data_IF_563996955065
#
_entry.id   IF_563996955065
#
_cell.length_a   1.000
_cell.length_b   1.000
_cell.length_c   1.000
_cell.angle_alpha   90.00
_cell.angle_beta   90.00
_cell.angle_gamma   90.00
#
_symmetry.space_group_name_H-M   'P 1'
#
loop_
_entity.id
_entity.type
_entity.pdbx_description
1 polymer ?
#
# COMPACT_ATOMS: atom_id res chain seq x y z
N UNK A 1 -12.82 -7.17 30.71
CA UNK A 1 -12.57 -5.61 30.24
C UNK A 1 -12.19 -5.96 28.81
N UNK A 2 -13.35 -5.95 28.20
CA UNK A 2 -13.94 -6.45 27.15
C UNK A 2 -13.13 -4.95 26.13
N UNK A 3 -12.21 -5.96 25.39
CA UNK A 3 -11.81 -5.13 23.76
C UNK A 3 -11.87 -6.03 22.84
N UNK A 4 -13.41 -5.64 22.38
CA UNK A 4 -14.19 -6.97 21.44
C UNK A 4 -13.02 -6.78 20.13
N UNK A 5 -12.19 -7.70 20.40
CA UNK A 5 -10.61 -7.46 19.67
C UNK A 5 -11.20 -8.40 18.37
N UNK A 6 -11.82 -7.26 17.21
CA UNK A 6 -11.39 -7.98 15.75
C UNK A 6 -10.05 -8.24 15.28
N UNK A 7 -9.94 -8.92 14.81
CA UNK A 7 -8.09 -9.68 15.01
C UNK A 7 -7.97 -8.78 13.71
N UNK A 8 -6.28 -7.77 14.19
CA UNK A 8 -6.09 -7.37 13.34
C UNK A 8 -5.23 -7.57 12.40
N UNK A 9 -5.35 -6.55 11.28
CA UNK A 9 -4.80 -6.92 9.59
C UNK A 9 -3.19 -6.43 9.92
N UNK A 10 -2.56 -7.12 9.25
CA UNK A 10 -0.87 -6.82 8.87
C UNK A 10 -1.42 -5.82 7.61
N UNK A 11 -0.12 -5.17 7.61
CA UNK A 11 -0.36 -3.65 7.15
C UNK A 11 -1.78 -3.20 6.72
N UNK A 12 -1.82 -2.34 7.81
CA UNK A 12 -3.25 -2.33 8.23
C UNK A 12 -3.43 -0.65 7.00
N UNK A 13 -2.22 -0.01 6.94
CA UNK A 13 -2.63 0.93 5.74
C UNK A 13 -3.05 0.54 4.37
N UNK A 14 -2.11 -0.15 4.15
CA UNK A 14 -2.65 -0.92 2.71
C UNK A 14 -3.29 -1.57 2.71
N UNK A 15 -4.35 -1.95 3.71
CA UNK A 15 -5.69 -2.58 4.19
C UNK A 15 -6.58 -1.86 4.24
N UNK A 16 -6.42 -0.05 4.52
CA UNK A 16 -7.42 0.69 4.59
C UNK A 16 -7.87 0.97 3.35
N UNK A 17 -9.25 1.23 2.88
CA UNK A 17 -9.86 1.98 1.80
C UNK A 17 -9.93 3.73 2.48
N UNK A 18 -9.56 4.32 1.54
CA UNK A 18 -8.84 5.50 1.61
C UNK A 18 -9.26 6.35 -0.22
N UNK A 19 -9.41 7.59 0.40
CA UNK A 19 -9.47 8.25 -0.85
C UNK A 19 -8.36 8.63 -1.09
N UNK A 20 -7.36 8.48 -2.83
CA UNK A 20 -6.06 9.21 -3.33
C UNK A 20 -6.35 10.76 -2.85
N UNK A 21 -4.73 10.70 -1.96
CA UNK A 21 -3.96 11.97 -1.50
C UNK A 21 -4.38 12.46 0.21
N UNK A 22 -5.32 11.40 0.85
CA UNK A 22 -5.64 11.36 1.79
C UNK A 22 -5.02 10.25 3.21
N UNK A 23 -3.97 10.07 2.71
CA UNK A 23 -2.95 9.01 3.60
C UNK A 23 -3.34 9.44 5.22
N UNK A 24 -2.92 10.78 5.18
CA UNK A 24 -2.23 10.99 7.22
C UNK A 24 -3.95 11.00 7.56
N UNK A 25 -5.01 10.87 6.71
CA UNK A 25 -6.37 10.97 7.58
C UNK A 25 -6.74 9.56 7.34
N UNK A 26 -6.16 8.59 6.52
CA UNK A 26 -6.46 7.31 6.50
C UNK A 26 -5.58 6.54 7.86
N UNK A 27 -4.48 7.00 8.42
CA UNK A 27 -3.74 6.61 9.52
C UNK A 27 -4.40 7.26 10.26
N UNK A 28 -5.06 8.38 10.90
CA UNK A 28 -5.48 9.27 12.13
C UNK A 28 -7.05 8.35 11.92
N UNK A 29 -7.58 7.84 11.52
CA UNK A 29 -8.87 6.88 11.16
C UNK A 29 -8.50 5.67 12.07
N UNK A 30 -7.77 5.38 12.22
CA UNK A 30 -7.23 3.92 12.95
C UNK A 30 -7.68 3.96 14.42
N UNK A 31 -8.15 2.96 14.99
CA UNK A 31 -8.61 3.43 16.20
C UNK A 31 -7.44 2.41 16.80
N UNK A 32 -7.30 1.45 16.82
CA UNK A 32 -6.09 0.62 17.60
C UNK A 32 -4.98 1.16 17.42
N UNK A 33 -4.13 1.80 18.52
CA UNK A 33 -2.84 2.42 18.76
C UNK A 33 -2.03 1.44 18.09
N UNK A 34 -1.98 0.28 17.98
CA UNK A 34 -0.60 -0.17 17.72
C UNK A 34 -0.74 -0.56 16.46
N UNK A 35 -1.73 -0.77 15.38
CA UNK A 35 -2.37 -0.80 13.91
C UNK A 35 -2.07 0.61 13.51
N UNK A 36 -2.27 1.79 14.25
CA UNK A 36 -1.98 3.18 13.44
C UNK A 36 -0.53 3.58 13.79
N UNK A 37 0.20 2.80 14.63
CA UNK A 37 1.94 3.06 14.74
C UNK A 37 2.01 2.35 12.95
N UNK A 38 1.76 1.30 13.08
CA UNK A 38 2.07 0.52 11.80
C UNK A 38 1.97 1.38 11.16
N UNK A 39 0.69 1.52 10.90
CA UNK A 39 0.31 2.26 9.61
C UNK A 39 0.78 3.83 9.21
N UNK A 40 1.59 4.11 10.22
CA UNK A 40 2.40 5.62 10.22
C UNK A 40 4.13 4.81 9.98
N UNK A 41 4.17 3.90 10.06
CA UNK A 41 5.44 2.99 9.97
C UNK A 41 5.32 3.08 8.01
N UNK A 42 4.07 2.15 8.02
CA UNK A 42 3.93 2.29 6.40
C UNK A 42 4.13 3.86 5.44
N UNK A 43 3.21 4.46 5.79
CA UNK A 43 2.88 6.03 5.10
C UNK A 43 4.39 6.70 5.46
N UNK A 44 5.35 6.54 6.47
CA UNK A 44 6.80 6.93 6.13
C UNK A 44 7.16 6.21 4.86
N UNK A 45 7.34 4.89 5.05
CA UNK A 45 8.12 3.87 4.14
C UNK A 45 7.25 4.40 2.75
N UNK A 46 6.09 4.12 2.64
CA UNK A 46 6.03 4.93 1.07
C UNK A 46 6.38 6.30 0.72
N UNK A 47 6.54 6.98 1.61
CA UNK A 47 7.12 8.04 1.31
C UNK A 47 8.46 8.59 1.42
N UNK A 48 8.85 7.16 1.14
CA UNK A 48 10.52 7.11 1.05
C UNK A 48 11.42 7.69 2.41
N UNK A 49 10.79 7.85 3.25
CA UNK A 49 11.61 7.79 4.82
C UNK A 49 11.83 6.39 6.00
N UNK A 50 12.63 5.68 4.65
CA UNK A 50 12.91 4.56 5.52
C UNK A 50 14.14 4.66 6.99
N UNK A 51 14.25 5.38 7.37
CA UNK A 51 15.09 5.64 8.49
C UNK A 51 13.78 5.84 9.74
N UNK A 52 13.16 6.77 9.42
CA UNK A 52 12.06 6.84 10.31
C UNK A 52 10.79 5.84 10.13
N UNK A 53 10.51 5.10 9.05
CA UNK A 53 9.69 4.16 8.95
C UNK A 53 10.26 2.49 9.47
N UNK A 54 11.66 2.61 9.37
CA UNK A 54 12.26 1.50 10.36
C UNK A 54 12.18 1.77 11.83
N UNK A 55 12.66 2.80 12.04
CA UNK A 55 12.46 3.42 13.64
C UNK A 55 11.64 3.26 14.12
N UNK A 56 10.23 3.47 13.59
CA UNK A 56 8.90 3.37 14.17
C UNK A 56 8.27 1.88 14.07
N UNK A 57 8.40 1.10 12.77
CA UNK A 57 7.86 0.46 13.33
C UNK A 57 8.83 -1.27 14.11
N UNK A 58 10.03 -0.55 14.67
CA UNK A 58 11.11 -1.47 15.39
C UNK A 58 10.16 -2.51 16.79
N UNK A 59 9.64 -1.11 17.52
CA UNK A 59 8.62 -1.46 18.47
C UNK A 59 8.22 -3.41 18.41
N UNK A 60 8.01 -3.69 17.17
CA UNK A 60 6.85 -5.00 16.70
C UNK A 60 7.46 -5.83 16.25
N UNK A 61 8.78 -5.53 16.10
CA UNK A 61 9.40 -6.96 15.60
C UNK A 61 9.53 -8.28 16.81
N UNK A 62 9.29 -8.57 17.67
CA UNK A 62 8.85 -9.43 18.48
C UNK A 62 7.88 -9.44 19.20
N UNK A 63 6.26 -8.40 18.44
CA UNK A 63 5.19 -8.63 19.06
C UNK A 63 4.43 -10.27 18.83
N UNK A 64 3.70 -10.15 20.02
CA UNK A 64 2.91 -11.62 19.89
C UNK A 64 2.09 -11.60 18.78
N UNK A 65 1.44 -10.62 18.73
CA UNK A 65 0.47 -10.75 17.27
C UNK A 65 0.95 -10.41 16.38
N UNK A 66 0.85 -11.90 15.14
CA UNK A 66 1.25 -11.98 14.13
C UNK A 66 1.42 -10.78 13.07
N UNK A 67 -0.04 -10.02 13.02
CA UNK A 67 -0.64 -8.85 12.32
C UNK A 67 0.65 -8.07 11.93
N UNK A 68 0.81 -7.42 13.85
CA UNK A 68 2.13 -6.42 13.86
C UNK A 68 3.23 -6.78 13.78
N UNK A 69 3.94 -8.28 14.21
CA UNK A 69 5.20 -9.15 13.71
C UNK A 69 5.34 -9.16 12.18
N UNK A 70 4.64 -9.69 11.40
CA UNK A 70 4.52 -9.46 9.99
C UNK A 70 4.87 -8.08 9.55
N UNK A 71 3.98 -7.07 9.80
CA UNK A 71 3.97 -5.74 9.40
C UNK A 71 5.63 -5.33 9.46
N UNK A 72 5.67 -5.25 10.84
CA UNK A 72 7.23 -4.80 11.41
C UNK A 72 8.41 -5.78 10.82
N UNK A 73 8.47 -6.77 10.35
CA UNK A 73 9.66 -7.18 9.66
C UNK A 73 9.26 -7.06 8.52
N UNK A 74 8.34 -6.77 8.16
CA UNK A 74 8.58 -6.27 6.56
C UNK A 74 8.58 -5.44 5.94
N UNK A 75 8.21 -3.96 6.68
CA UNK A 75 8.62 -2.55 6.45
C UNK A 75 10.23 -2.09 7.27
N UNK A 76 10.44 -2.87 8.11
CA UNK A 76 12.28 -2.72 8.95
C UNK A 76 13.08 -3.71 7.60
N UNK A 77 12.42 -4.52 7.20
CA UNK A 77 13.21 -5.38 5.88
C UNK A 77 13.05 -4.56 4.83
N UNK A 78 12.01 -4.12 4.33
CA UNK A 78 12.38 -3.35 2.93
C UNK A 78 13.12 -1.85 3.42
N UNK A 79 12.76 -0.86 4.23
CA UNK A 79 13.54 -0.10 4.77
C UNK A 79 15.15 -0.13 4.73
N UNK A 80 15.25 -1.49 5.28
CA UNK A 80 16.33 -1.65 5.66
C UNK A 80 17.99 -1.86 4.79
N UNK A 81 17.06 -2.10 3.44
CA UNK A 81 17.55 -2.57 2.12
C UNK A 81 17.42 -0.83 1.42
N UNK A 82 16.97 -0.11 1.55
CA UNK A 82 17.00 0.83 1.12
C UNK A 82 17.86 1.40 1.79
N UNK A 83 18.61 1.46 2.83
CA UNK A 83 19.58 1.84 3.70
C UNK A 83 20.70 1.28 3.48
N UNK A 84 20.76 0.25 2.97
CA UNK A 84 22.04 -0.79 2.43
C UNK A 84 22.39 -1.33 3.50
N UNK A 85 21.34 -1.40 4.40
CA UNK A 85 21.40 -2.26 5.92
C UNK A 85 21.53 -3.90 5.86
N UNK A 86 22.14 -4.56 4.77
CA UNK A 86 21.95 -5.92 4.28
C UNK A 86 22.06 -6.83 5.70
N UNK A 87 22.34 -6.92 6.38
CA UNK A 87 22.42 -7.71 7.78
C UNK A 87 21.52 -7.56 8.83
N UNK A 88 20.72 -6.43 8.81
CA UNK A 88 19.31 -5.65 9.64
C UNK A 88 18.10 -6.36 8.44
N UNK A 89 18.35 -6.06 7.07
CA UNK A 89 16.63 -6.80 6.28
C UNK A 89 17.01 -7.90 6.07
N UNK A 90 18.05 -8.51 6.78
CA UNK A 90 18.21 -10.07 6.78
C UNK A 90 17.52 -10.77 7.52
N UNK A 91 17.76 -9.89 8.94
CA UNK A 91 17.44 -10.35 10.30
C UNK A 91 16.03 -10.25 10.61
N UNK A 92 15.71 -9.02 9.59
CA UNK A 92 14.07 -8.27 9.44
C UNK A 92 13.32 -9.53 8.97
N UNK A 93 13.51 -10.34 7.72
CA UNK A 93 13.08 -10.61 6.83
C UNK A 93 12.61 -12.35 7.27
N UNK A 94 13.82 -12.67 8.03
CA UNK A 94 14.01 -14.06 8.48
C UNK A 94 13.11 -14.16 9.55
N UNK A 95 12.24 -12.98 10.48
CA UNK A 95 11.10 -13.35 11.54
C UNK A 95 9.90 -13.29 10.70
N UNK A 96 9.66 -13.30 9.35
CA UNK A 96 8.58 -13.96 8.50
C UNK A 96 8.57 -15.37 7.59
N UNK A 97 9.64 -15.59 7.29
CA UNK A 97 9.87 -17.13 6.89
C UNK A 97 9.82 -18.08 7.96
N UNK A 98 9.87 -18.10 9.29
CA UNK A 98 9.79 -19.35 9.98
C UNK A 98 8.27 -19.10 10.24
N UNK A 99 8.14 -20.44 10.20
CA UNK A 99 6.96 -21.28 9.64
C UNK A 99 6.10 -21.06 11.33
N UNK A 100 4.75 -20.96 10.91
CA UNK A 100 4.22 -20.97 12.27
C UNK A 100 3.94 -22.48 12.60
N UNK A 101 3.30 -22.28 13.99
CA UNK A 101 3.05 -23.80 14.83
C UNK A 101 2.00 -24.45 13.88
N UNK A 102 1.36 -25.92 13.88
CA UNK A 102 0.52 -26.28 13.31
C UNK A 102 -1.14 -26.01 13.66
N UNK A 103 -0.76 -24.63 14.61
CA UNK A 103 -2.34 -24.84 14.83
C UNK A 103 -3.09 -23.75 15.02
N UNK A 104 -3.05 -22.79 13.67
CA UNK A 104 -3.41 -21.59 13.65
C UNK A 104 -4.34 -21.84 11.99
N UNK A 105 -5.25 -20.98 12.45
CA UNK A 105 -6.70 -20.62 11.68
C UNK A 105 -6.20 -20.46 10.23
N UNK A 106 -7.02 -21.06 9.16
CA UNK A 106 -6.79 -20.72 8.35
C UNK A 106 -6.65 -19.37 7.23
N UNK A 107 -6.77 -18.35 8.00
CA UNK A 107 -6.27 -17.18 7.81
C UNK A 107 -5.34 -16.29 8.01
N UNK A 108 -5.04 -17.19 9.24
CA UNK A 108 -3.63 -16.60 9.48
C UNK A 108 -2.18 -17.61 9.42
N UNK A 109 -2.82 -18.89 7.78
CA UNK A 109 -1.90 -19.41 7.28
C UNK A 109 -1.89 -19.05 6.22
N UNK A 110 -2.89 -18.31 5.29
CA UNK A 110 -2.87 -17.53 4.29
C UNK A 110 -2.26 -16.12 4.66
N UNK A 111 -2.35 -16.00 5.23
CA UNK A 111 -1.47 -14.37 5.75
C UNK A 111 0.25 -15.12 5.86
N UNK A 112 0.55 -16.07 6.49
CA UNK A 112 2.15 -16.14 6.49
C UNK A 112 2.58 -16.39 5.09
N UNK A 113 1.62 -18.08 4.81
CA UNK A 113 1.84 -17.72 3.03
C UNK A 113 2.41 -16.11 2.27
N UNK A 114 1.39 -15.51 2.57
CA UNK A 114 1.48 -14.51 1.69
C UNK A 114 2.65 -13.65 1.77
N UNK A 115 3.05 -13.45 3.43
CA UNK A 115 3.65 -12.40 3.56
C UNK A 115 5.24 -12.76 3.44
N UNK A 116 5.35 -14.23 3.30
CA UNK A 116 6.40 -14.99 3.37
C UNK A 116 7.41 -14.99 1.15
N UNK A 117 6.35 -15.21 0.92
CA UNK A 117 6.08 -15.23 -0.50
C UNK A 117 6.41 -13.76 -1.21
N UNK A 118 5.42 -13.06 0.01
CA UNK A 118 6.50 -11.37 -0.77
C UNK A 118 7.89 -11.12 -0.08
N UNK A 119 8.01 -11.58 0.62
CA UNK A 119 9.62 -11.24 1.48
C UNK A 119 10.40 -11.54 0.67
N UNK A 120 10.40 -12.56 -0.17
CA UNK A 120 11.17 -13.65 -1.47
C UNK A 120 10.71 -12.61 -2.52
N UNK A 121 9.57 -12.89 -2.97
CA UNK A 121 9.35 -12.28 -4.54
C UNK A 121 9.94 -11.09 -4.97
N UNK A 122 9.53 -9.81 -3.96
CA UNK A 122 9.69 -8.67 -4.25
C UNK A 122 11.32 -8.53 -4.15
N UNK A 123 11.91 -9.29 -3.44
CA UNK A 123 13.56 -8.98 -3.91
C UNK A 123 14.11 -10.50 -4.75
N UNK A 124 13.43 -10.79 -6.16
CA UNK A 124 13.43 -11.07 -7.20
C UNK A 124 14.09 -12.56 -6.83
N UNK A 125 13.84 -13.18 -5.44
CA UNK A 125 14.21 -14.59 -4.80
C UNK A 125 12.71 -15.82 -5.36
N UNK A 126 13.30 -16.84 -5.42
CA UNK A 126 12.06 -18.02 -5.12
C UNK A 126 11.32 -17.69 -3.86
N UNK A 127 9.93 -18.04 -4.22
CA UNK A 127 8.85 -18.22 -3.36
C UNK A 127 9.40 -19.47 -2.76
N UNK A 128 9.01 -19.02 -1.19
CA UNK A 128 8.98 -20.53 -0.70
C UNK A 128 7.87 -21.64 -0.56
N UNK A 129 6.71 -20.79 -1.18
CA UNK A 129 5.22 -21.32 -1.54
C UNK A 129 4.87 -21.33 -2.19
N UNK A 130 4.44 -22.88 -3.66
CA UNK A 130 3.64 -22.54 -4.70
C UNK A 130 2.11 -21.75 -4.62
N UNK A 131 1.76 -21.49 -6.08
CA UNK A 131 0.81 -21.06 -6.02
C UNK A 131 -0.46 -21.43 -5.47
N UNK A 132 -0.59 -23.26 -5.96
CA UNK A 132 -1.02 -24.44 -5.30
C UNK A 132 -1.32 -24.03 -3.96
N UNK A 133 -0.73 -24.09 -3.09
CA UNK A 133 -0.54 -24.38 -1.70
C UNK A 133 -1.37 -22.81 -1.27
N UNK A 134 -1.38 -21.60 -1.97
CA UNK A 134 -2.02 -20.88 -1.79
C UNK A 134 -3.12 -20.69 -2.24
N UNK A 135 -3.58 -21.38 -2.91
CA UNK A 135 -4.94 -20.72 -3.85
C UNK A 135 -6.32 -21.37 -2.87
N UNK A 136 -6.14 -22.44 -2.43
CA UNK A 136 -7.14 -22.99 -1.55
C UNK A 136 -7.57 -22.04 -0.30
N UNK A 137 -6.73 -21.36 0.71
CA UNK A 137 -6.63 -20.27 1.57
C UNK A 137 -6.74 -19.30 1.22
N UNK A 138 -6.71 -18.41 -0.13
CA UNK A 138 -7.22 -16.91 -0.56
C UNK A 138 -8.18 -16.29 0.40
N UNK A 139 -9.48 -17.53 -0.42
CA UNK A 139 -10.67 -16.87 0.13
C UNK A 139 -10.45 -16.33 1.93
N UNK A 140 -9.84 -16.92 2.85
CA UNK A 140 -9.83 -16.32 3.97
C UNK A 140 -8.82 -15.34 4.54
N UNK A 141 -8.34 -14.77 3.16
CA UNK A 141 -8.18 -13.75 3.22
C UNK A 141 -9.15 -12.07 3.27
N UNK A 142 -9.01 -11.06 3.39
CA UNK A 142 -9.69 -9.78 3.40
C UNK A 142 -9.81 -9.47 2.69
N UNK A 143 -10.49 -8.71 1.95
CA UNK A 143 -10.21 -7.91 -0.20
C UNK A 143 -9.13 -7.79 -0.35
N UNK A 144 -8.34 -6.55 0.97
CA UNK A 144 -7.28 -5.66 0.91
C UNK A 144 -6.00 -6.51 0.21
N UNK A 145 -5.95 -7.59 1.49
CA UNK A 145 -4.73 -9.08 0.99
C UNK A 145 -4.54 -9.01 -0.12
N UNK A 146 -6.07 -9.36 -0.40
CA UNK A 146 -6.08 -10.80 -1.62
C UNK A 146 -5.64 -9.82 -3.01
N UNK A 147 -5.79 -8.25 -3.03
CA UNK A 147 -4.90 -7.57 -3.92
C UNK A 147 -3.56 -7.71 -4.02
N UNK A 148 -3.09 -7.32 -2.43
CA UNK A 148 -1.90 -7.46 -2.34
C UNK A 148 -1.07 -8.94 -3.05
N UNK A 149 -1.93 -9.60 -2.41
CA UNK A 149 -1.02 -11.54 -3.21
C UNK A 149 -1.32 -11.29 -4.91
N UNK A 150 -2.58 -10.92 -5.44
CA UNK A 150 -2.49 -10.75 -6.58
C UNK A 150 -1.20 -10.04 -7.68
N UNK A 151 -0.87 -8.64 -6.85
CA UNK A 151 0.24 -8.25 -6.92
C UNK A 151 1.35 -9.16 -7.13
N UNK A 152 1.93 -9.89 -6.10
CA UNK A 152 2.45 -10.67 -5.24
C UNK A 152 2.43 -11.21 -6.77
N UNK A 153 1.80 -12.39 -6.71
CA UNK A 153 1.78 -13.59 -7.69
C UNK A 153 1.80 -12.53 -9.31
N UNK A 154 1.17 -11.36 -9.62
CA UNK A 154 1.28 -11.03 -10.91
C UNK A 154 2.99 -10.66 -11.08
N UNK A 155 3.70 -10.10 -9.89
CA UNK A 155 4.80 -9.89 -10.17
C UNK A 155 5.55 -11.05 -10.30
N UNK A 156 5.87 -11.97 -9.76
CA UNK A 156 6.32 -13.64 -9.96
C UNK A 156 6.20 -14.36 -11.52
N UNK A 157 4.91 -13.97 -11.85
CA UNK A 157 4.48 -14.45 -12.94
C UNK A 157 5.34 -13.41 -14.16
N UNK A 158 5.59 -12.41 -14.01
CA UNK A 158 6.08 -11.04 -14.48
C UNK A 158 7.55 -11.47 -14.35
N UNK A 159 8.50 -11.85 -13.88
CA UNK A 159 10.00 -12.64 -13.34
C UNK A 159 9.62 -13.71 -14.20
N UNK A 160 9.14 -14.38 -14.31
CA UNK A 160 9.39 -15.51 -14.72
C UNK A 160 9.15 -15.68 -16.98
N UNK A 161 9.06 -14.39 -17.20
CA UNK A 161 8.39 -13.98 -18.09
C UNK A 161 7.07 -14.18 -19.04
N UNK A 162 6.29 -14.99 -18.27
CA UNK A 162 5.01 -14.92 -18.00
C UNK A 162 4.11 -13.63 -18.44
N UNK A 163 4.40 -12.23 -19.16
CA UNK A 163 3.76 -11.48 -18.81
C UNK A 163 2.35 -11.56 -19.38
N UNK A 164 1.73 -12.24 -20.14
CA UNK A 164 0.07 -12.16 -20.27
C UNK A 164 -0.90 -12.57 -19.40
N UNK A 165 0.12 -13.76 -18.47
CA UNK A 165 -0.29 -13.84 -17.19
C UNK A 165 -0.74 -13.02 -15.93
N UNK A 166 0.33 -12.64 -16.31
CA UNK A 166 0.94 -11.39 -15.21
C UNK A 166 0.04 -10.15 -15.73
N UNK A 167 -0.29 -9.95 -16.52
CA UNK A 167 -0.98 -9.05 -17.04
C UNK A 167 -2.56 -9.14 -16.51
N UNK A 168 -3.11 -10.25 -16.96
CA UNK A 168 -4.35 -11.04 -16.49
C UNK A 168 -4.12 -10.95 -15.16
N UNK A 169 -4.00 -11.55 -14.63
CA UNK A 169 -3.57 -11.62 -12.51
C UNK A 169 -3.90 -9.89 -12.13
N UNK A 170 -3.29 -9.00 -12.70
CA UNK A 170 -3.49 -7.75 -12.79
C UNK A 170 -4.74 -6.80 -12.77
N UNK A 171 -5.20 -7.21 -14.04
CA UNK A 171 -6.53 -6.52 -14.12
C UNK A 171 -7.47 -6.82 -13.60
N UNK A 172 -7.49 -8.72 -13.64
CA UNK A 172 -8.70 -9.17 -12.97
C UNK A 172 -8.63 -8.47 -11.33
N UNK A 173 -7.51 -8.50 -10.85
CA UNK A 173 -7.48 -7.95 -8.99
C UNK A 173 -8.37 -6.57 -9.89
N UNK A 174 -7.83 -5.52 -9.90
CA UNK A 174 -8.33 -4.24 -10.32
C UNK A 174 -9.87 -4.44 -10.83
N UNK A 175 -10.49 -5.11 -11.79
CA UNK A 175 -11.79 -5.27 -12.20
C UNK A 175 -12.81 -5.46 -11.45
N UNK A 176 -12.31 -6.44 -10.28
CA UNK A 176 -13.07 -7.60 -9.35
C UNK A 176 -13.29 -6.54 -7.66
N UNK A 177 -12.50 -5.89 -8.02
CA UNK A 177 -12.05 -4.66 -6.46
C UNK A 177 -13.40 -3.80 -5.76
N UNK A 178 -13.90 -4.21 -4.63
CA UNK A 178 -15.03 -3.55 -4.64
C UNK A 178 -14.72 -2.18 -3.80
N UNK A 179 -13.63 -2.96 -3.33
CA UNK A 179 -13.19 -1.22 -2.45
C UNK A 179 -12.31 -0.36 -3.19
N UNK A 180 -12.02 0.85 -2.37
CA UNK A 180 -10.75 1.52 -3.06
C UNK A 180 -9.47 1.12 -2.04
N UNK A 181 -8.51 0.66 -2.55
CA UNK A 181 -7.47 0.31 -1.87
C UNK A 181 -6.18 0.90 -2.78
N UNK A 182 -6.43 2.35 -2.65
CA UNK A 182 -5.16 3.07 -3.52
C UNK A 182 -3.67 2.58 -3.56
N UNK A 183 -3.39 2.13 -2.47
CA UNK A 183 -1.70 1.45 -2.38
C UNK A 183 -1.82 0.22 -3.16
N UNK A 184 -2.45 -0.36 -3.00
CA UNK A 184 -2.62 -2.10 -3.75
C UNK A 184 -2.57 -1.94 -5.12
N UNK A 185 -3.81 -0.82 -5.06
CA UNK A 185 -4.49 -0.69 -6.66
C UNK A 185 -3.07 -0.04 -7.66
N UNK A 186 -2.46 0.26 -6.87
CA UNK A 186 -0.87 1.48 -7.96
C UNK A 186 0.29 0.57 -8.07
N UNK A 187 0.51 -0.62 -6.79
CA UNK A 187 1.02 -1.86 -7.00
C UNK A 187 0.82 -2.43 -8.01
N UNK A 188 -0.65 -3.03 -8.77
CA UNK A 188 -1.46 -3.46 -9.66
C UNK A 188 -1.24 -2.86 -10.96
N UNK A 189 -1.36 -1.82 -10.89
CA UNK A 189 -1.53 -1.21 -12.10
C UNK A 189 0.00 -1.21 -12.65
N UNK A 190 1.31 -0.62 -11.31
CA UNK A 190 2.80 -0.81 -12.50
C UNK A 190 2.75 -1.89 -12.74
N UNK A 191 2.27 -2.90 -12.01
CA UNK A 191 2.64 -4.69 -12.73
C UNK A 191 2.26 -4.96 -13.98
N UNK A 192 0.56 -4.38 -14.37
CA UNK A 192 -0.01 -4.40 -15.35
C UNK A 192 0.87 -3.63 -16.77
N UNK A 193 1.40 -2.22 -16.29
CA UNK A 193 1.92 -1.09 -17.19
C UNK A 193 3.77 -2.12 -17.59
N UNK A 194 4.31 -2.99 -16.34
CA UNK A 194 5.44 -3.17 -16.94
C UNK A 194 4.75 -4.88 -17.93
N UNK A 195 4.26 -5.43 -17.76
CA UNK A 195 3.62 -6.55 -18.49
C UNK A 195 3.75 -6.17 -19.57
N UNK A 196 2.45 -5.00 -19.69
CA UNK A 196 2.32 -4.62 -21.21
C UNK A 196 3.27 -4.21 -21.96
N UNK A 197 4.38 -3.54 -21.57
CA UNK A 197 5.61 -3.13 -22.15
C UNK A 197 6.38 -4.06 -22.56
N UNK A 198 6.47 -5.20 -21.74
CA UNK A 198 6.97 -5.91 -22.26
C UNK A 198 6.46 -7.38 -23.52
N UNK A 199 5.09 -6.90 -23.53
CA UNK A 199 4.03 -7.60 -24.67
C UNK A 199 4.02 -6.63 -25.53
N UNK A 200 4.88 -5.21 -25.80
CA UNK A 200 4.39 -4.33 -26.79
C UNK A 200 3.85 -3.38 -26.61
N UNK A 201 2.73 -3.54 -25.81
CA UNK A 201 1.28 -3.02 -26.25
C UNK A 201 1.60 -1.46 -24.85
N UNK A 202 2.13 0.11 -25.95
CA UNK A 202 2.63 0.85 -25.45
C UNK A 202 1.80 1.56 -25.07
N UNK A 203 0.46 0.99 -25.44
CA UNK A 203 -0.32 2.06 -25.20
C UNK A 203 -1.78 1.48 -24.21
N UNK A 204 -1.88 0.39 -23.94
CA UNK A 204 -1.96 -0.18 -22.62
C UNK A 204 -1.43 0.42 -21.48
N UNK A 205 0.42 0.01 -21.72
CA UNK A 205 1.46 0.15 -20.69
C UNK A 205 0.95 1.82 -20.21
N UNK A 206 1.03 2.77 -20.95
CA UNK A 206 0.48 4.36 -20.46
C UNK A 206 -0.22 4.40 -20.00
N UNK A 207 -1.87 3.63 -20.35
CA UNK A 207 -3.03 4.00 -19.24
C UNK A 207 -2.90 3.48 -17.81
N UNK A 208 -2.20 2.03 -17.94
CA UNK A 208 -2.09 1.17 -16.54
C UNK A 208 -0.81 2.86 -16.12
N UNK A 209 0.02 3.19 -16.05
CA UNK A 209 1.31 3.63 -15.97
C UNK A 209 0.35 5.07 -15.47
N UNK A 210 -0.59 5.87 -16.45
CA UNK A 210 -1.01 6.97 -15.73
C UNK A 210 -1.84 7.01 -14.87
N UNK A 211 -3.01 5.52 -14.69
CA UNK A 211 -3.71 5.17 -13.64
C UNK A 211 -2.83 5.56 -12.18
N UNK A 212 -1.63 4.67 -12.21
CA UNK A 212 -0.72 4.47 -10.96
C UNK A 212 -0.40 6.10 -10.70
N UNK A 213 0.31 6.65 -11.93
CA UNK A 213 0.67 8.21 -10.95
C UNK A 213 -0.61 9.11 -10.68
N UNK A 214 -1.91 9.13 -11.03
CA UNK A 214 -3.25 9.64 -10.54
C UNK A 214 -3.02 9.58 -9.24
N UNK A 215 -3.04 7.92 -8.52
CA UNK A 215 -2.93 7.75 -7.47
C UNK A 215 -2.16 8.04 -6.46
N UNK A 216 -1.11 8.18 -6.90
CA UNK A 216 0.37 8.60 -6.24
C UNK A 216 0.37 10.09 -6.12
N UNK A 217 -0.18 10.82 -6.63
CA UNK A 217 -0.16 12.34 -7.30
C UNK A 217 -0.85 13.13 -5.99
N UNK A 218 0.19 13.95 -4.98
CA UNK A 218 -0.38 14.52 -4.20
C UNK A 218 -1.53 15.68 -4.48
N UNK A 219 -2.71 15.81 -4.11
CA UNK A 219 -3.82 16.70 -4.28
C UNK A 219 -3.51 18.24 -3.49
N UNK A 220 -3.23 19.18 -4.32
CA UNK A 220 -3.00 20.15 -2.80
C UNK A 220 -4.28 20.45 -2.80
N UNK A 221 -4.05 21.03 -1.50
CA UNK A 221 -5.10 21.37 -0.99
C UNK A 221 -5.24 22.30 -1.21
N UNK A 222 -6.81 22.29 -2.09
CA UNK A 222 -7.54 23.62 -2.37
C UNK A 222 -7.90 24.28 -1.01
N UNK A 223 -6.69 25.04 -0.97
CA UNK A 223 -7.23 26.89 -0.10
C UNK A 223 -7.99 27.03 -1.24
N UNK A 224 -9.43 27.48 -0.60
CA UNK A 224 -10.56 27.75 -1.13
C UNK A 224 -9.80 29.23 -1.73
N UNK A 225 -10.10 29.23 -3.45
CA UNK A 225 -9.77 30.55 -4.01
C UNK A 225 -11.14 31.25 -3.72
N UNK A 226 -11.03 32.01 -2.82
CA UNK A 226 -11.73 33.08 -2.48
C UNK A 226 -12.31 33.52 -4.24
N UNK A 227 -13.51 33.24 -4.63
CA UNK A 227 -13.96 34.19 -5.50
C UNK A 227 -13.79 35.80 -5.30
N UNK A 228 -13.32 35.84 -6.68
CA UNK A 228 -13.13 37.79 -6.56
C UNK A 228 -14.86 37.91 -6.04
N UNK A 229 -14.51 39.44 -5.03
CA UNK A 229 -15.58 39.75 -4.37
C UNK A 229 -16.34 40.74 -5.72
N UNK A 230 -17.41 40.53 -5.89
CA UNK A 230 -17.96 41.93 -6.92
C UNK A 230 -17.92 43.49 -6.80
N UNK A 231 -17.20 44.20 -8.08
CA UNK A 231 -16.76 45.52 -7.56
C UNK A 231 -17.67 46.24 -7.40
N UNK A 232 -18.83 46.71 -6.67
CA UNK A 232 -19.73 47.14 -6.08
C UNK A 232 -19.52 48.77 -6.69
N UNK A 233 -19.61 49.29 -7.40
CA UNK A 233 -19.53 50.88 -7.81
C UNK A 233 -20.21 51.34 -7.40
N UNK A 234 -20.29 52.04 -6.29
CA UNK A 234 -21.19 53.16 -5.87
C UNK A 234 -20.83 54.36 -6.56
N UNK A 235 -21.80 54.84 -7.29
CA UNK A 235 -22.18 56.00 -7.42
C UNK A 235 -22.28 56.68 -6.46
N UNK A 236 -21.76 57.93 -6.09
CA UNK A 236 -21.99 59.27 -5.52
C UNK A 236 -21.18 60.39 -6.08
N UNK A 237 -22.08 61.38 -6.31
CA UNK A 237 -22.11 62.89 -5.99
C UNK A 237 -20.89 63.24 -6.88
N UNK A 238 -21.58 64.17 -8.07
CA UNK A 238 -20.57 65.43 -8.30
C UNK A 238 -21.13 66.66 -7.71
N UNK A 239 -19.86 67.08 -6.56
CA UNK A 239 -20.20 68.78 -6.68
C UNK A 239 -18.82 69.56 -6.84
N UNK A 240 -19.57 70.52 -7.31
CA UNK A 240 -18.40 71.42 -7.70
C UNK A 240 -17.54 72.37 -6.03
N UNK A 241 -16.02 72.64 -6.25
CA UNK A 241 -16.06 73.68 -5.80
C UNK A 241 -14.88 74.31 -6.47
N UNK A 242 -14.80 75.52 -6.65
CA UNK A 242 -14.15 76.36 -7.72
C UNK A 242 -12.48 76.67 -7.43
N UNK A 243 -11.52 77.26 -8.08
CA UNK A 243 -10.25 78.02 -7.91
C UNK A 243 -10.31 79.53 -7.52
N UNK A 244 -9.42 80.00 -6.73
CA UNK A 244 -8.28 80.10 -7.02
C UNK A 244 -7.06 79.59 -6.91
#
# INVERSE_FOLDING_TARGET
MDCDGYPRIPMPLMCTAFVPGQIDAAVAGISDPDSRTVATAEALYFRGQATLAAETARPHLDATDPALRYSACFICGYASLSLNRIADARRCLAGILDTPTDEESPAVHATHILFASAASVLLHLPSPYSAEEFYPLAAHLPESLRLFASYVMAHALYLRGEYGRSLGMAENALIMTQGSYPISELFLHLAASMACMSLKDIDAAKTHFGAAWNIARRRPHRAHRRAPRPFTGAHRGVSKIAIP
#
